data_IF_566417370916
#
_entry.id   IF_566417370916
#
_cell.length_a   1.000
_cell.length_b   1.000
_cell.length_c   1.000
_cell.angle_alpha   90.00
_cell.angle_beta   90.00
_cell.angle_gamma   90.00
#
_symmetry.space_group_name_H-M   'P 1'
#
loop_
_entity.id
_entity.type
_entity.pdbx_description
1 polymer ?
#
# COMPACT_ATOMS: atom_id res chain seq x y z
N UNK A 1 -40.70 -8.37 19.95
CA UNK A 1 -39.98 -6.75 19.98
C UNK A 1 -38.64 -6.76 18.94
N UNK A 2 -38.45 -5.79 17.78
CA UNK A 2 -37.71 -6.14 16.93
C UNK A 2 -36.25 -6.12 17.14
N UNK A 3 -35.37 -7.04 16.94
CA UNK A 3 -33.84 -7.16 17.45
C UNK A 3 -33.36 -6.20 16.89
N UNK A 4 -32.55 -5.47 17.30
CA UNK A 4 -31.70 -4.30 17.04
C UNK A 4 -30.35 -5.14 16.07
N UNK A 5 -30.32 -4.28 14.75
CA UNK A 5 -29.32 -4.68 13.70
C UNK A 5 -27.87 -4.43 13.87
N UNK A 6 -27.04 -5.00 13.62
CA UNK A 6 -25.69 -5.04 13.50
C UNK A 6 -25.20 -5.48 12.18
N UNK A 7 -24.39 -4.31 11.90
CA UNK A 7 -23.42 -4.83 10.77
C UNK A 7 -22.22 -5.05 10.96
N UNK A 8 -21.56 -6.63 11.05
CA UNK A 8 -20.51 -6.63 10.68
C UNK A 8 -19.51 -7.19 10.03
N UNK A 9 -18.36 -6.26 9.89
CA UNK A 9 -16.96 -6.30 9.12
C UNK A 9 -16.71 -8.24 9.22
N UNK A 10 -16.50 -8.71 7.96
CA UNK A 10 -16.86 -9.96 7.84
C UNK A 10 -15.84 -10.78 6.75
N UNK A 11 -14.40 -11.35 7.63
CA UNK A 11 -13.64 -12.17 6.50
C UNK A 11 -13.71 -13.54 6.12
N UNK A 12 -14.97 -14.43 7.36
CA UNK A 12 -15.11 -15.88 7.07
C UNK A 12 -14.09 -16.49 7.45
N UNK A 13 -13.45 -15.59 8.34
CA UNK A 13 -11.96 -16.50 9.51
C UNK A 13 -12.66 -17.00 10.51
N UNK A 14 -11.64 -17.02 11.78
CA UNK A 14 -12.39 -17.80 13.24
C UNK A 14 -12.91 -16.46 13.64
N UNK A 15 -12.25 -15.58 13.60
CA UNK A 15 -12.59 -13.80 14.46
C UNK A 15 -14.06 -13.61 14.18
N UNK A 16 -14.10 -13.14 12.91
CA UNK A 16 -15.36 -12.85 12.78
C UNK A 16 -16.85 -13.61 12.75
N UNK A 17 -16.06 -14.82 12.54
CA UNK A 17 -16.77 -16.00 12.56
C UNK A 17 -17.74 -16.02 14.10
N UNK A 18 -16.63 -15.90 14.47
CA UNK A 18 -17.27 -16.00 16.62
C UNK A 18 -17.85 -14.93 17.11
N UNK A 19 -17.67 -13.51 16.19
CA UNK A 19 -18.26 -12.82 16.47
C UNK A 19 -19.34 -12.48 15.88
N UNK A 20 -19.89 -13.24 14.84
CA UNK A 20 -21.32 -13.18 14.64
C UNK A 20 -22.25 -14.37 14.89
N UNK A 21 -21.44 -15.69 15.90
CA UNK A 21 -22.28 -16.21 16.86
C UNK A 21 -22.73 -15.68 18.14
N UNK A 22 -21.26 -15.15 18.37
CA UNK A 22 -21.26 -14.44 19.83
C UNK A 22 -22.48 -13.21 19.82
N UNK A 23 -22.62 -12.20 18.84
CA UNK A 23 -23.00 -11.09 18.54
C UNK A 23 -24.82 -11.56 18.39
N UNK A 24 -24.91 -12.64 17.97
CA UNK A 24 -26.62 -13.11 18.08
C UNK A 24 -27.27 -13.95 18.98
N UNK A 25 -26.02 -14.41 19.60
CA UNK A 25 -26.21 -14.72 21.46
C UNK A 25 -26.61 -13.35 22.39
N UNK A 26 -26.23 -12.52 22.01
CA UNK A 26 -26.48 -10.86 22.40
C UNK A 26 -27.82 -10.57 21.85
N UNK A 27 -28.67 -11.17 21.27
CA UNK A 27 -30.02 -10.74 20.75
C UNK A 27 -29.51 -9.36 19.57
N UNK A 28 -28.49 -9.68 18.65
CA UNK A 28 -28.61 -8.65 17.75
C UNK A 28 -29.25 -9.56 16.30
N UNK A 29 -29.40 -8.90 15.31
CA UNK A 29 -29.88 -9.31 14.10
C UNK A 29 -28.40 -8.87 13.48
N UNK A 30 -27.78 -10.18 12.94
CA UNK A 30 -26.12 -9.81 12.66
C UNK A 30 -26.85 -10.13 11.17
N UNK A 31 -26.11 -8.56 10.22
CA UNK A 31 -26.07 -8.30 9.34
C UNK A 31 -24.21 -8.52 9.08
N UNK A 32 -24.02 -9.30 8.20
CA UNK A 32 -22.17 -9.40 7.50
C UNK A 32 -22.02 -8.86 6.47
N UNK A 33 -20.89 -7.82 6.33
CA UNK A 33 -20.21 -7.09 5.52
C UNK A 33 -18.84 -7.85 5.21
N UNK A 34 -18.83 -7.62 3.84
CA UNK A 34 -17.51 -8.29 3.28
C UNK A 34 -17.23 -7.24 2.33
N UNK A 35 -15.93 -6.60 2.18
CA UNK A 35 -15.17 -5.74 0.90
C UNK A 35 -14.21 -6.22 0.32
N UNK A 36 -14.32 -6.51 -1.08
CA UNK A 36 -13.43 -6.91 -2.07
C UNK A 36 -12.51 -6.09 -1.99
N UNK A 37 -11.73 -5.95 -1.81
CA UNK A 37 -10.16 -4.33 -1.68
C UNK A 37 -9.11 -5.90 -2.65
N UNK A 38 -9.70 -6.43 -2.90
CA UNK A 38 -8.74 -7.30 -3.33
C UNK A 38 -7.89 -8.65 -3.14
N UNK A 39 -7.38 -9.45 -3.23
CA UNK A 39 -7.00 -10.76 -3.00
C UNK A 39 -7.61 -12.43 -2.60
N UNK A 40 -8.93 -12.13 -3.23
CA UNK A 40 -9.65 -13.60 -2.92
C UNK A 40 -9.87 -13.69 -4.27
N UNK A 41 -9.76 -15.08 -4.38
CA UNK A 41 -10.32 -15.99 -5.66
C UNK A 41 -11.51 -16.21 -5.63
N UNK A 42 -12.31 -16.79 -6.37
CA UNK A 42 -13.60 -17.50 -6.80
C UNK A 42 -13.91 -18.41 -5.60
N UNK A 43 -13.07 -18.98 -4.96
CA UNK A 43 -13.11 -20.25 -3.94
C UNK A 43 -13.61 -19.34 -2.18
N UNK A 44 -12.42 -18.70 -1.97
CA UNK A 44 -12.66 -17.61 -1.07
C UNK A 44 -14.04 -17.08 -1.16
N UNK A 45 -14.51 -16.39 -2.14
CA UNK A 45 -15.75 -15.52 -2.00
C UNK A 45 -16.89 -16.77 -1.81
N UNK A 46 -16.42 -17.67 -2.71
CA UNK A 46 -18.02 -18.44 -2.10
C UNK A 46 -17.88 -19.16 -0.58
N UNK A 47 -16.78 -19.51 -0.08
CA UNK A 47 -16.57 -20.12 1.09
C UNK A 47 -16.74 -19.09 1.80
N UNK A 48 -16.68 -17.21 1.79
CA UNK A 48 -17.20 -16.32 2.81
C UNK A 48 -18.74 -16.14 3.01
N UNK A 49 -19.26 -16.39 1.48
CA UNK A 49 -20.74 -16.45 1.45
C UNK A 49 -21.62 -17.53 1.93
N UNK A 50 -20.96 -18.95 2.28
CA UNK A 50 -21.26 -20.30 2.80
C UNK A 50 -21.12 -19.76 4.08
N UNK A 51 -20.24 -19.49 4.32
CA UNK A 51 -19.69 -19.67 5.83
C UNK A 51 -20.82 -18.35 6.81
N UNK A 52 -20.64 -17.16 5.91
CA UNK A 52 -21.83 -16.19 6.59
C UNK A 52 -23.28 -16.80 7.14
N UNK A 53 -23.61 -17.49 5.77
CA UNK A 53 -25.08 -18.57 6.23
C UNK A 53 -24.91 -18.89 7.48
N UNK A 54 -23.68 -19.79 8.01
CA UNK A 54 -23.50 -20.78 8.76
C UNK A 54 -23.00 -20.27 9.98
N UNK A 55 -22.60 -19.00 10.18
CA UNK A 55 -22.42 -18.46 11.25
C UNK A 55 -23.93 -17.60 12.03
N UNK A 56 -25.28 -17.96 11.20
CA UNK A 56 -26.52 -17.19 11.39
C UNK A 56 -26.48 -15.74 11.02
N UNK A 57 -25.94 -14.83 9.57
CA UNK A 57 -26.05 -13.87 9.58
C UNK A 57 -27.51 -14.15 8.54
N UNK A 58 -28.17 -12.89 9.30
CA UNK A 58 -29.36 -12.64 8.72
C UNK A 58 -29.86 -11.86 7.00
N UNK A 59 -28.46 -11.57 7.24
CA UNK A 59 -27.70 -11.25 5.56
C UNK A 59 -26.55 -11.00 5.55
N UNK A 60 -25.94 -11.29 4.03
CA UNK A 60 -24.57 -10.70 3.78
C UNK A 60 -24.51 -10.26 2.57
N UNK A 61 -23.44 -8.85 2.83
CA UNK A 61 -23.19 -8.24 1.62
C UNK A 61 -22.02 -8.43 1.33
N UNK A 62 -21.57 -8.81 -0.20
CA UNK A 62 -20.32 -8.34 -0.88
C UNK A 62 -20.01 -7.72 -1.41
N UNK A 63 -19.18 -6.83 -1.39
CA UNK A 63 -19.32 -5.59 -2.09
C UNK A 63 -17.71 -5.36 -2.91
N UNK A 64 -17.78 -4.59 -4.19
CA UNK A 64 -16.47 -4.42 -4.67
C UNK A 64 -15.69 -3.00 -3.67
N UNK A 65 -14.56 -3.36 -3.78
CA UNK A 65 -14.02 -1.96 -3.27
C UNK A 65 -12.67 -1.51 -3.48
N UNK A 66 -11.94 -2.69 -4.39
CA UNK A 66 -10.64 -2.36 -5.26
C UNK A 66 -10.88 -1.13 -6.27
N UNK A 67 -11.64 -0.43 -6.82
CA UNK A 67 -11.75 0.60 -7.73
C UNK A 67 -11.52 1.82 -6.42
N UNK A 68 -12.18 1.91 -5.35
CA UNK A 68 -12.30 2.99 -4.48
C UNK A 68 -11.24 2.81 -4.18
N UNK A 69 -10.44 1.59 -3.71
CA UNK A 69 -9.10 1.39 -2.63
C UNK A 69 -7.96 2.44 -3.88
N UNK A 70 -7.78 2.15 -5.47
CA UNK A 70 -7.44 2.17 -6.31
C UNK A 70 -7.08 3.78 -6.09
N UNK A 71 -8.25 4.25 -6.27
CA UNK A 71 -8.47 5.98 -6.75
C UNK A 71 -7.59 6.71 -5.10
N UNK A 72 -8.58 6.48 -4.36
CA UNK A 72 -8.44 7.06 -2.97
C UNK A 72 -7.21 7.06 -2.10
N UNK A 73 -6.31 6.30 -2.69
CA UNK A 73 -4.73 5.80 -1.56
C UNK A 73 -4.21 5.43 -2.63
N UNK A 74 -4.50 4.12 -3.80
CA UNK A 74 -3.16 3.57 -4.35
C UNK A 74 -2.62 4.42 -5.21
N UNK A 75 -3.48 5.33 -5.55
CA UNK A 75 -2.94 6.25 -6.81
C UNK A 75 -2.17 7.35 -6.08
N UNK A 76 -2.81 7.57 -4.73
CA UNK A 76 -1.48 8.71 -4.09
C UNK A 76 -0.10 7.89 -3.20
N UNK A 77 -0.61 6.76 -3.08
CA UNK A 77 0.58 5.83 -3.10
C UNK A 77 1.78 6.13 -4.05
N UNK A 78 1.13 5.63 -5.46
CA UNK A 78 2.10 5.80 -6.29
C UNK A 78 2.58 7.45 -7.01
N UNK A 79 1.65 8.28 -6.68
CA UNK A 79 2.46 9.35 -7.40
C UNK A 79 3.19 10.17 -5.92
N UNK A 80 2.88 10.15 -5.23
CA UNK A 80 3.57 10.23 -3.72
C UNK A 80 5.05 9.47 -3.75
N UNK A 81 5.09 8.23 -4.05
CA UNK A 81 5.79 7.62 -4.04
C UNK A 81 6.40 7.07 -2.39
N UNK A 82 5.14 6.55 -1.82
CA UNK A 82 4.99 6.60 -0.46
C UNK A 82 5.77 4.89 0.13
N UNK A 83 6.58 4.74 0.49
CA UNK A 83 7.37 3.84 1.36
C UNK A 83 7.77 4.30 2.62
N UNK A 84 7.10 4.00 3.51
CA UNK A 84 7.01 3.99 5.48
C UNK A 84 8.27 3.12 5.52
N UNK A 85 9.24 3.88 6.49
CA UNK A 85 10.58 3.48 6.63
C UNK A 85 11.61 3.39 5.18
N UNK A 86 11.08 3.91 3.77
CA UNK A 86 11.93 3.30 2.80
C UNK A 86 11.49 2.28 2.03
N UNK A 87 11.03 1.63 2.50
CA UNK A 87 10.72 0.03 2.52
C UNK A 87 9.01 -0.43 2.24
N UNK A 88 8.30 0.16 2.66
CA UNK A 88 7.05 -0.75 3.16
C UNK A 88 5.79 0.19 2.78
N UNK A 89 5.19 -0.44 1.39
CA UNK A 89 4.46 0.42 0.73
C UNK A 89 3.01 0.18 0.84
N UNK A 90 3.23 -0.17 2.57
CA UNK A 90 1.85 0.06 3.42
C UNK A 90 0.44 -1.35 3.14
N UNK A 91 0.99 -2.08 2.60
CA UNK A 91 0.06 -3.36 1.84
C UNK A 91 -0.93 -3.69 2.48
N UNK A 92 -1.39 -3.52 3.28
CA UNK A 92 -2.80 -4.12 4.29
C UNK A 92 -3.67 -2.60 5.14
N UNK A 93 -2.91 -1.78 5.81
CA UNK A 93 -3.49 -1.28 7.00
C UNK A 93 -4.54 -0.04 5.84
N UNK A 94 -4.06 0.72 4.93
CA UNK A 94 -4.92 1.61 4.28
C UNK A 94 -6.43 0.96 3.72
N UNK A 95 -6.55 -0.66 3.45
CA UNK A 95 -7.46 -1.11 3.16
C UNK A 95 -8.40 -1.25 4.11
N UNK A 96 -8.32 -1.25 5.45
CA UNK A 96 -9.19 -1.18 6.18
C UNK A 96 -9.81 0.27 6.67
N UNK A 97 -9.63 1.66 5.76
CA UNK A 97 -9.99 2.61 5.86
C UNK A 97 -11.72 2.55 5.17
N UNK A 98 -11.08 2.13 3.88
CA UNK A 98 -12.15 1.44 2.84
C UNK A 98 -13.73 0.71 3.78
N UNK A 99 -12.83 -0.19 4.07
CA UNK A 99 -13.53 -1.33 5.04
C UNK A 99 -14.65 -0.64 5.68
N UNK A 100 -13.90 0.29 7.06
CA UNK A 100 -14.65 0.74 8.41
C UNK A 100 -15.53 2.41 6.94
N UNK A 101 -15.36 2.75 6.28
CA UNK A 101 -16.08 3.41 5.20
C UNK A 101 -17.63 3.17 4.89
N UNK A 102 -17.46 2.05 3.97
CA UNK A 102 -18.19 1.04 3.73
C UNK A 102 -18.89 0.57 4.93
N UNK A 103 -18.96 -0.24 6.05
CA UNK A 103 -19.18 -0.41 6.92
C UNK A 103 -20.48 0.62 7.57
N UNK A 104 -19.75 1.97 8.08
CA UNK A 104 -20.84 2.94 7.99
C UNK A 104 -22.02 3.31 7.32
N UNK A 105 -21.14 2.99 5.77
CA UNK A 105 -22.08 3.24 5.04
C UNK A 105 -23.72 2.37 4.96
N UNK A 106 -23.13 1.37 5.18
CA UNK A 106 -24.20 0.45 5.25
C UNK A 106 -25.23 -0.22 6.52
N UNK A 107 -24.29 0.13 7.29
CA UNK A 107 -25.68 0.56 8.89
C UNK A 107 -26.16 1.81 8.97
N UNK A 108 -25.81 2.81 7.98
CA UNK A 108 -27.14 3.49 8.08
C UNK A 108 -28.13 3.30 6.80
N UNK A 109 -27.77 2.80 5.84
CA UNK A 109 -28.41 2.39 4.53
C UNK A 109 -29.72 1.23 5.44
N UNK A 110 -28.98 0.37 6.38
CA UNK A 110 -29.67 -0.57 6.52
C UNK A 110 -30.67 -0.10 8.45
N UNK A 111 -30.65 0.76 8.56
CA UNK A 111 -30.72 1.22 9.78
C UNK A 111 -30.18 0.82 10.91
N UNK A 112 -29.22 0.35 10.88
CA UNK A 112 -28.57 -0.54 11.92
C UNK A 112 -28.03 0.82 12.89
N UNK A 113 -28.36 0.87 13.95
CA UNK A 113 -27.35 2.14 15.61
C UNK A 113 -26.02 1.45 15.94
N UNK A 114 -25.32 -0.04 15.28
CA UNK A 114 -24.77 -0.70 15.69
C UNK A 114 -23.47 -1.29 14.75
N UNK A 115 -21.98 -0.99 14.51
CA UNK A 115 -21.89 -1.93 13.84
C UNK A 115 -20.58 -2.87 14.62
N UNK A 116 -19.62 -3.65 14.32
CA UNK A 116 -18.98 -4.91 14.85
C UNK A 116 -17.66 -5.26 14.13
N UNK A 117 -16.29 -5.07 14.59
CA UNK A 117 -15.31 -6.24 13.62
C UNK A 117 -14.32 -6.87 14.73
N UNK A 118 -13.84 -7.40 13.82
CA UNK A 118 -13.21 -8.87 14.71
C UNK A 118 -12.03 -8.50 14.82
N UNK A 119 -11.55 -7.17 15.28
CA UNK A 119 -9.87 -6.68 15.37
C UNK A 119 -9.20 -7.29 17.03
N UNK A 120 -8.41 -7.61 17.17
CA UNK A 120 -7.63 -8.04 18.42
C UNK A 120 -7.19 -6.72 19.08
N UNK A 121 -7.14 -6.55 20.58
CA UNK A 121 -6.64 -5.45 20.73
C UNK A 121 -5.35 -4.94 21.25
N UNK A 122 -4.44 -5.81 20.06
CA UNK A 122 -2.70 -5.92 20.22
C UNK A 122 -2.59 -5.47 18.64
N UNK A 123 -3.04 -5.18 17.77
CA UNK A 123 -3.13 -4.78 16.48
C UNK A 123 -3.52 -3.42 16.07
N UNK A 124 -2.71 -2.66 14.91
CA UNK A 124 -3.12 -1.44 14.38
C UNK A 124 -4.42 -1.18 13.79
N UNK A 125 -4.86 -2.47 13.65
CA UNK A 125 -6.43 -2.21 12.45
C UNK A 125 -7.70 -2.13 13.52
N UNK A 126 -7.45 -2.12 14.68
CA UNK A 126 -8.36 -1.82 15.85
C UNK A 126 -8.29 -0.55 15.70
N UNK A 127 -7.74 -0.13 15.65
CA UNK A 127 -7.45 1.98 15.84
C UNK A 127 -7.88 2.36 14.22
N UNK A 128 -7.82 1.93 13.27
CA UNK A 128 -7.93 1.60 11.75
C UNK A 128 -9.54 1.52 11.61
N UNK A 129 -10.03 1.01 12.54
CA UNK A 129 -11.68 0.38 12.51
C UNK A 129 -11.69 1.66 13.52
N UNK A 130 -11.94 1.72 14.45
CA UNK A 130 -12.42 2.27 15.50
C UNK A 130 -12.46 3.73 15.07
N UNK A 131 -11.02 4.68 14.82
CA UNK A 131 -10.94 6.02 14.43
C UNK A 131 -11.99 6.69 13.01
N UNK A 132 -12.13 5.75 11.78
CA UNK A 132 -12.45 5.56 10.80
C UNK A 132 -14.07 5.78 11.04
N UNK A 133 -14.32 4.81 12.00
CA UNK A 133 -15.85 4.62 12.09
C UNK A 133 -16.88 6.48 13.29
N UNK A 134 -15.50 6.60 14.37
CA UNK A 134 -15.71 7.40 15.13
C UNK A 134 -15.87 9.10 14.17
N UNK A 135 -14.80 9.16 13.08
CA UNK A 135 -14.85 10.47 12.45
C UNK A 135 -16.27 10.45 11.44
N UNK A 136 -16.75 9.11 10.90
CA UNK A 136 -17.76 9.20 10.15
C UNK A 136 -19.12 9.30 10.26
N UNK A 137 -19.07 8.21 11.58
CA UNK A 137 -20.27 7.92 11.63
C UNK A 137 -20.30 7.86 13.50
N UNK A 138 -20.12 9.25 14.16
CA UNK A 138 -19.76 9.11 15.61
C UNK A 138 -20.93 8.69 16.56
N UNK A 139 -22.60 8.62 15.52
CA UNK A 139 -23.19 8.19 16.52
C UNK A 139 -23.54 6.63 16.59
N UNK A 140 -22.57 5.84 15.78
CA UNK A 140 -22.74 4.14 15.66
C UNK A 140 -21.78 4.16 17.12
N UNK A 141 -22.89 2.71 17.61
CA UNK A 141 -22.14 2.22 18.59
C UNK A 141 -21.01 0.99 17.91
N UNK A 142 -19.84 0.89 18.51
CA UNK A 142 -19.18 0.11 17.85
C UNK A 142 -18.55 -0.98 18.87
N UNK A 143 -18.39 -2.20 18.16
CA UNK A 143 -17.99 -3.68 18.91
C UNK A 143 -17.49 -3.97 18.70
N UNK A 144 -16.31 -4.91 19.34
CA UNK A 144 -15.34 -4.94 18.88
C UNK A 144 -14.75 -6.37 19.87
N UNK A 145 -15.37 -7.54 19.80
CA UNK A 145 -15.59 -8.55 20.49
C UNK A 145 -14.62 -9.32 21.04
N UNK A 146 -13.34 -9.67 20.02
CA UNK A 146 -12.52 -10.65 19.96
C UNK A 146 -11.56 -9.40 21.16
N UNK A 147 -11.49 -7.93 21.05
CA UNK A 147 -10.66 -7.10 21.60
C UNK A 147 -11.10 -7.27 23.19
N UNK A 148 -12.78 -6.97 23.29
CA UNK A 148 -13.22 -6.42 24.38
C UNK A 148 -13.46 -7.50 24.98
N UNK A 149 -13.75 -9.13 24.74
CA UNK A 149 -13.67 -10.13 25.84
C UNK A 149 -12.33 -10.74 25.90
N UNK A 150 -11.35 -9.97 25.34
CA UNK A 150 -9.57 -10.64 25.72
C UNK A 150 -9.79 -12.55 25.18
N UNK A 151 -10.80 -12.90 24.58
CA UNK A 151 -10.64 -14.23 24.22
C UNK A 151 -9.39 -14.75 23.45
N UNK A 152 -8.79 -16.26 23.82
CA UNK A 152 -8.22 -16.62 23.25
C UNK A 152 -8.10 -17.57 22.27
N UNK A 153 -7.65 -17.70 20.82
CA UNK A 153 -8.05 -18.57 20.03
C UNK A 153 -8.52 -19.59 19.95
N UNK A 154 -8.03 -20.58 21.41
CA UNK A 154 -8.49 -21.81 21.24
C UNK A 154 -9.97 -21.54 21.89
N UNK A 155 -10.26 -20.69 23.08
CA UNK A 155 -11.27 -20.85 22.97
C UNK A 155 -12.78 -20.22 22.13
N UNK A 156 -12.35 -19.55 21.23
CA UNK A 156 -12.93 -19.37 19.98
C UNK A 156 -13.39 -20.77 19.16
N UNK A 157 -12.12 -21.52 18.99
CA UNK A 157 -12.47 -22.55 18.20
C UNK A 157 -13.70 -23.68 19.05
N UNK A 158 -13.44 -23.86 20.36
CA UNK A 158 -14.14 -24.40 21.30
C UNK A 158 -15.28 -23.91 20.95
N UNK A 159 -16.04 -22.50 21.35
CA UNK A 159 -16.91 -22.05 21.08
C UNK A 159 -17.82 -22.17 19.77
N UNK A 160 -17.52 -22.01 18.44
CA UNK A 160 -17.79 -22.42 16.86
C UNK A 160 -17.76 -23.91 17.31
N UNK A 161 -17.17 -24.69 17.49
CA UNK A 161 -17.70 -25.92 17.70
C UNK A 161 -18.77 -26.71 18.11
N UNK A 162 -18.97 -25.83 19.69
CA UNK A 162 -19.83 -26.21 20.24
C UNK A 162 -21.29 -25.47 19.40
N UNK A 163 -21.35 -25.12 18.77
CA UNK A 163 -22.40 -24.11 17.57
C UNK A 163 -22.46 -25.15 16.38
N UNK A 164 -21.53 -26.57 16.57
CA UNK A 164 -21.84 -27.11 14.98
C UNK A 164 -21.23 -26.20 13.68
N UNK A 165 -20.33 -25.15 13.93
CA UNK A 165 -19.93 -24.57 12.95
C UNK A 165 -18.14 -25.01 12.67
N UNK A 166 -17.79 -25.16 11.61
CA UNK A 166 -16.07 -26.02 11.43
C UNK A 166 -15.54 -24.48 10.76
N UNK A 167 -14.47 -24.16 11.26
CA UNK A 167 -13.19 -23.14 10.43
C UNK A 167 -12.36 -24.08 10.01
N UNK A 168 -12.15 -23.84 8.56
CA UNK A 168 -10.74 -24.32 8.04
C UNK A 168 -9.61 -24.42 8.73
N UNK A 169 -8.45 -25.43 9.58
CA UNK A 169 -7.45 -24.81 9.40
C UNK A 169 -6.49 -24.25 9.15
N UNK A 170 -6.24 -22.76 8.82
CA UNK A 170 -5.85 -21.86 8.78
C UNK A 170 -4.33 -22.62 9.37
N UNK A 171 -3.05 -22.79 8.71
CA UNK A 171 -1.88 -22.56 9.18
C UNK A 171 -1.53 -22.18 10.43
N UNK A 172 -0.97 -22.77 11.47
CA UNK A 172 -0.96 -22.58 12.90
C UNK A 172 0.25 -21.36 13.24
N UNK A 173 0.91 -20.93 12.03
CA UNK A 173 2.09 -20.36 12.54
C UNK A 173 1.84 -19.35 11.70
N UNK A 174 1.41 -18.64 10.66
CA UNK A 174 1.78 -17.23 10.51
C UNK A 174 0.10 -17.03 9.58
N UNK A 175 0.49 -15.46 9.91
CA UNK A 175 -0.99 -14.99 9.40
C UNK A 175 -0.42 -13.87 7.96
N UNK A 176 -1.60 -14.56 7.44
CA UNK A 176 -0.78 -13.77 5.40
C UNK A 176 -2.21 -12.87 5.40
N UNK A 177 -2.13 -11.76 4.73
CA UNK A 177 -2.76 -10.86 4.43
C UNK A 177 -2.27 -10.61 2.85
N UNK A 178 -3.17 -11.47 1.80
CA UNK A 178 -3.35 -10.47 1.03
C UNK A 178 -3.99 -9.51 0.46
N UNK A 179 -3.69 -8.39 -0.67
CA UNK A 179 -4.32 -7.35 -0.90
C UNK A 179 -3.76 -6.74 -2.40
N UNK A 180 -4.70 -5.65 -2.64
CA UNK A 180 -4.27 -5.34 -4.00
C UNK A 180 -2.88 -4.91 -3.89
N UNK A 181 -2.30 -4.17 -2.83
CA UNK A 181 -1.38 -3.36 -2.63
C UNK A 181 0.20 -4.21 -2.44
N UNK A 182 -0.63 -5.62 -2.15
CA UNK A 182 0.80 -6.73 -2.13
C UNK A 182 0.22 -7.52 -0.89
N UNK A 183 1.47 -8.64 -0.46
CA UNK A 183 0.41 -9.69 1.18
C UNK A 183 1.77 -9.06 2.32
N UNK A 184 1.16 -9.34 3.26
CA UNK A 184 2.10 -9.19 4.36
C UNK A 184 2.07 -10.76 5.15
N UNK A 185 3.01 -10.16 5.70
CA UNK A 185 3.00 -11.86 6.51
C UNK A 185 3.54 -11.36 8.25
N UNK A 186 2.92 -11.92 9.15
CA UNK A 186 3.13 -11.85 10.57
C UNK A 186 2.90 -13.06 11.28
N UNK A 187 3.23 -13.45 12.31
CA UNK A 187 3.90 -14.66 13.02
C UNK A 187 4.92 -15.06 13.27
N UNK A 188 5.51 -15.90 14.10
CA UNK A 188 6.72 -16.44 14.06
C UNK A 188 7.52 -15.87 13.97
N UNK A 189 9.14 -15.92 12.68
CA UNK A 189 10.47 -15.07 13.09
C UNK A 189 10.08 -13.48 12.63
N UNK A 190 9.05 -13.09 12.40
CA UNK A 190 8.56 -11.53 12.53
C UNK A 190 8.18 -11.00 14.27
N UNK A 191 7.84 -11.75 15.02
CA UNK A 191 7.71 -11.99 16.62
C UNK A 191 9.16 -11.54 17.22
N UNK A 192 9.99 -11.90 16.36
CA UNK A 192 11.59 -11.77 16.74
C UNK A 192 12.79 -10.54 15.74
N UNK A 193 13.47 -10.35 16.02
CA UNK A 193 14.47 -9.02 15.89
C UNK A 193 15.21 -9.79 14.53
N UNK A 194 15.59 -11.15 14.39
CA UNK A 194 16.58 -11.48 13.67
C UNK A 194 16.48 -12.07 12.27
N UNK A 195 15.37 -13.41 12.61
CA UNK A 195 15.17 -14.15 11.91
C UNK A 195 14.01 -13.92 10.67
N UNK A 196 14.28 -14.49 9.57
CA UNK A 196 13.06 -13.97 8.33
C UNK A 196 12.22 -15.48 8.06
N UNK A 197 10.74 -14.86 8.08
CA UNK A 197 10.04 -15.87 6.97
C UNK A 197 10.85 -16.86 5.94
N UNK A 198 9.91 -18.26 5.93
CA UNK A 198 11.20 -18.75 4.87
C UNK A 198 9.86 -18.44 3.46
N UNK A 199 10.32 -18.45 2.39
CA UNK A 199 9.74 -18.70 0.86
C UNK A 199 8.60 -18.98 0.99
N UNK A 200 8.45 -19.80 1.23
CA UNK A 200 6.94 -20.99 1.26
C UNK A 200 5.74 -19.69 1.63
N UNK A 201 6.07 -19.01 2.76
CA UNK A 201 4.92 -18.57 3.75
C UNK A 201 4.08 -17.18 2.12
N UNK A 202 4.98 -16.63 1.04
CA UNK A 202 4.96 -15.70 0.85
C UNK A 202 3.76 -16.16 -0.79
N UNK A 203 2.75 -16.37 -0.80
CA UNK A 203 1.91 -16.69 -2.09
C UNK A 203 2.28 -16.42 -3.28
N UNK A 204 2.40 -16.68 -4.40
CA UNK A 204 2.85 -16.44 -5.61
C UNK A 204 4.27 -16.02 -5.96
N UNK A 205 4.95 -15.86 -4.74
CA UNK A 205 6.64 -15.11 -5.04
C UNK A 205 7.18 -16.31 -5.45
N UNK A 206 8.15 -16.31 -6.60
CA UNK A 206 8.94 -17.16 -6.76
C UNK A 206 10.14 -16.91 -5.86
N UNK A 207 11.07 -17.56 -5.41
CA UNK A 207 12.09 -17.42 -4.82
C UNK A 207 13.84 -16.99 -5.43
N UNK A 208 14.21 -16.41 -5.04
CA UNK A 208 15.59 -15.97 -5.80
C UNK A 208 16.06 -17.15 -6.64
N UNK A 209 17.00 -17.59 -5.82
CA UNK A 209 16.91 -18.88 -6.61
C UNK A 209 16.62 -19.72 -7.72
N UNK A 210 14.99 -19.98 -7.54
CA UNK A 210 14.48 -20.34 -8.55
C UNK A 210 13.74 -19.49 -9.72
N UNK A 211 14.37 -18.29 -9.51
CA UNK A 211 13.98 -17.14 -10.65
C UNK A 211 14.59 -17.71 -11.66
N UNK A 212 14.00 -16.87 -12.91
CA UNK A 212 14.94 -16.88 -14.20
C UNK A 212 16.07 -16.65 -14.84
N UNK A 213 16.93 -17.14 -14.90
CA UNK A 213 17.67 -16.32 -15.46
C UNK A 213 18.42 -15.43 -16.38
N UNK A 214 17.18 -15.64 -17.46
CA UNK A 214 16.62 -13.95 -18.33
C UNK A 214 15.90 -13.35 -17.58
N UNK A 215 16.66 -11.78 -17.91
CA UNK A 215 15.46 -10.91 -17.34
C UNK A 215 14.35 -10.95 -18.30
N UNK A 216 13.68 -9.67 -17.44
CA UNK A 216 12.23 -9.20 -18.70
C UNK A 216 12.40 -8.21 -18.43
N UNK A 217 12.46 -7.38 -19.88
CA UNK A 217 12.22 -5.69 -20.07
C UNK A 217 10.77 -5.24 -20.16
N UNK A 218 10.70 -4.46 -19.45
CA UNK A 218 9.07 -3.40 -19.61
C UNK A 218 9.69 -1.65 -20.13
N UNK A 219 8.30 -1.62 -20.75
CA UNK A 219 7.89 -0.33 -20.58
C UNK A 219 6.59 0.10 -20.17
N UNK A 220 6.75 1.37 -18.75
CA UNK A 220 5.65 1.28 -18.64
C UNK A 220 5.69 3.15 -18.68
N UNK A 221 4.16 3.15 -19.29
CA UNK A 221 4.29 4.70 -19.53
C UNK A 221 3.41 5.22 -18.61
N UNK A 222 3.73 6.32 -18.10
CA UNK A 222 2.83 7.08 -16.83
C UNK A 222 1.99 8.77 -18.01
N UNK A 223 0.98 8.34 -17.22
CA UNK A 223 0.50 10.38 -17.59
C UNK A 223 -0.24 10.85 -16.58
N UNK A 224 0.16 11.88 -16.09
CA UNK A 224 -0.02 12.94 -14.90
C UNK A 224 0.24 12.12 -13.61
N UNK A 225 1.44 10.99 -13.22
CA UNK A 225 1.65 10.50 -12.61
C UNK A 225 1.38 9.39 -11.96
N UNK A 226 0.30 8.51 -12.63
CA UNK A 226 0.00 7.41 -12.69
C UNK A 226 0.12 6.41 -14.01
N UNK A 227 0.57 5.20 -13.75
CA UNK A 227 0.71 4.10 -15.03
C UNK A 227 -0.74 4.20 -15.98
N UNK A 228 -0.47 4.43 -17.04
CA UNK A 228 -1.61 3.91 -18.11
C UNK A 228 -1.44 2.58 -19.08
N UNK A 229 -0.20 2.15 -19.28
CA UNK A 229 -0.01 1.12 -20.29
C UNK A 229 1.03 0.63 -19.35
N UNK A 230 1.28 -0.93 -19.76
CA UNK A 230 2.89 -1.93 -19.85
C UNK A 230 2.65 -2.85 -20.59
N UNK A 231 3.80 -2.49 -21.21
CA UNK A 231 4.18 -3.50 -22.35
C UNK A 231 5.79 -4.45 -22.34
N UNK A 232 5.74 -5.52 -22.53
CA UNK A 232 7.25 -6.46 -22.70
C UNK A 232 7.69 -5.82 -23.61
N UNK A 233 8.97 -4.99 -23.49
CA UNK A 233 10.03 -5.07 -24.61
C UNK A 233 10.59 -6.20 -25.87
N UNK A 234 9.91 -6.49 -26.62
CA UNK A 234 9.29 -7.74 -27.44
C UNK A 234 10.96 -7.58 -28.06
N UNK A 235 11.68 -8.58 -28.94
CA UNK A 235 12.60 -7.95 -30.01
C UNK A 235 11.72 -8.18 -31.15
N UNK A 236 12.14 -6.96 -32.27
CA UNK A 236 11.38 -6.76 -33.90
C UNK A 236 11.37 -8.66 -34.25
N UNK A 237 10.01 -8.39 -34.43
CA UNK A 237 9.34 -9.50 -35.43
C UNK A 237 9.12 -10.95 -33.99
N UNK A 238 8.70 -10.84 -32.99
CA UNK A 238 8.65 -11.81 -32.23
C UNK A 238 6.25 -11.67 -31.93
N UNK A 239 6.14 -13.14 -31.37
CA UNK A 239 4.96 -13.69 -32.08
C UNK A 239 5.00 -14.80 -30.38
N UNK A 240 3.78 -14.37 -29.74
CA UNK A 240 3.34 -15.49 -28.85
C UNK A 240 3.58 -16.80 -29.17
N UNK A 241 4.50 -17.65 -28.58
CA UNK A 241 3.93 -19.06 -28.37
C UNK A 241 2.64 -19.68 -27.89
N UNK A 242 1.65 -20.24 -28.67
CA UNK A 242 0.67 -20.96 -28.37
C UNK A 242 0.87 -21.79 -26.96
N UNK A 243 0.09 -21.21 -25.80
CA UNK A 243 0.27 -22.00 -24.75
C UNK A 243 0.72 -21.28 -23.74
N UNK A 244 1.05 -19.72 -23.68
CA UNK A 244 1.35 -18.94 -22.49
C UNK A 244 1.64 -17.84 -22.24
N UNK A 245 0.40 -17.67 -21.19
CA UNK A 245 -0.27 -15.99 -21.27
C UNK A 245 0.57 -15.02 -20.01
N UNK A 246 1.04 -14.01 -20.96
CA UNK A 246 1.63 -13.16 -20.13
C UNK A 246 0.96 -12.15 -21.37
N UNK A 247 0.31 -11.10 -21.63
CA UNK A 247 0.12 -10.31 -22.52
C UNK A 247 1.71 -9.38 -23.04
N UNK A 248 1.64 -9.15 -24.21
CA UNK A 248 2.68 -8.12 -24.62
C UNK A 248 2.69 -6.90 -24.11
N UNK A 249 1.16 -6.53 -24.06
CA UNK A 249 0.73 -5.17 -23.63
C UNK A 249 -0.20 -5.40 -22.66
N UNK A 250 -0.95 -4.40 -22.15
CA UNK A 250 -1.64 -3.90 -20.91
C UNK A 250 -1.91 -2.35 -21.17
N UNK A 251 -3.12 -2.61 -21.96
CA UNK A 251 -3.50 -0.73 -22.19
C UNK A 251 -4.70 -0.80 -21.45
N UNK A 252 -5.31 -0.58 -19.92
CA UNK A 252 -6.34 -0.79 -19.30
C UNK A 252 -5.57 -0.09 -18.19
N UNK A 253 -6.89 -0.18 -17.07
CA UNK A 253 -6.83 0.24 -15.89
C UNK A 253 -5.96 0.23 -15.02
N UNK A 254 -5.34 1.46 -14.00
CA UNK A 254 -4.46 1.25 -12.91
C UNK A 254 -4.22 0.10 -12.39
N UNK A 255 -5.72 -0.71 -11.84
CA UNK A 255 -5.34 -1.72 -11.36
C UNK A 255 -4.67 -3.33 -12.25
N UNK A 256 -5.54 -2.90 -13.50
CA UNK A 256 -5.10 -4.31 -14.36
C UNK A 256 -3.48 -4.48 -14.34
N UNK A 257 -2.84 -3.14 -14.74
CA UNK A 257 -1.58 -2.88 -14.55
C UNK A 257 -0.76 -3.22 -13.75
N UNK A 258 -1.53 -3.40 -12.09
CA UNK A 258 -0.74 -3.60 -10.96
C UNK A 258 -1.02 -5.34 -10.61
N UNK A 259 -1.74 -5.74 -11.56
CA UNK A 259 -2.22 -6.87 -11.41
C UNK A 259 -0.94 -7.79 -12.21
N UNK A 260 -1.17 -7.23 -13.52
CA UNK A 260 -0.24 -7.65 -14.44
C UNK A 260 1.20 -7.95 -13.88
N UNK A 261 1.93 -6.32 -13.00
CA UNK A 261 3.16 -6.59 -12.48
C UNK A 261 3.46 -7.14 -11.71
N UNK A 262 2.19 -7.54 -10.50
CA UNK A 262 1.97 -8.34 -9.25
C UNK A 262 2.63 -9.41 -9.44
N UNK A 263 1.93 -10.25 -11.10
CA UNK A 263 2.38 -11.36 -11.66
C UNK A 263 3.74 -11.36 -12.23
N UNK A 264 4.33 -11.15 -12.93
CA UNK A 264 5.46 -10.29 -13.81
C UNK A 264 7.00 -10.30 -12.73
N UNK A 265 6.71 -9.68 -11.53
CA UNK A 265 7.27 -8.65 -10.56
C UNK A 265 7.60 -10.74 -9.71
N UNK A 266 6.64 -11.20 -9.12
CA UNK A 266 6.52 -12.15 -8.82
C UNK A 266 7.34 -13.58 -9.48
N UNK A 267 7.71 -13.42 -10.62
CA UNK A 267 7.70 -14.75 -11.40
C UNK A 267 9.82 -14.22 -11.28
N UNK A 268 9.96 -12.80 -10.95
CA UNK A 268 11.65 -12.53 -10.78
C UNK A 268 11.76 -12.11 -9.52
N UNK A 269 11.31 -12.43 -8.20
CA UNK A 269 11.11 -12.32 -6.81
C UNK A 269 11.25 -10.94 -6.11
N UNK A 270 10.46 -9.76 -6.86
CA UNK A 270 10.55 -8.66 -6.50
C UNK A 270 9.64 -7.79 -5.77
N UNK A 271 10.35 -7.43 -5.07
CA UNK A 271 9.47 -6.51 -3.99
C UNK A 271 9.22 -7.27 -3.03
N UNK A 272 9.85 -8.27 -2.31
CA UNK A 272 9.93 -9.32 -0.81
C UNK A 272 11.24 -8.17 -0.07
N UNK A 273 10.18 -8.04 1.29
CA UNK A 273 11.17 -7.49 2.03
C UNK A 273 10.47 -7.71 3.59
N UNK A 274 11.47 -7.02 4.21
CA UNK A 274 10.83 -7.17 5.74
C UNK A 274 10.70 -5.40 6.53
N UNK A 275 10.25 -5.19 7.32
CA UNK A 275 9.48 -3.77 7.73
C UNK A 275 9.63 -3.90 8.98
N UNK A 276 11.01 -2.90 9.95
CA UNK A 276 10.77 -3.09 11.02
C UNK A 276 10.82 -1.45 11.49
N UNK A 277 9.17 -1.23 12.30
CA UNK A 277 9.40 0.49 12.64
C UNK A 277 7.91 0.30 13.49
N UNK A 278 7.71 1.40 13.99
CA UNK A 278 6.79 2.24 15.38
C UNK A 278 5.16 1.51 14.56
N UNK A 279 4.20 0.80 15.54
CA UNK A 279 3.03 0.75 15.65
C UNK A 279 2.17 1.80 16.28
N UNK A 280 1.33 1.84 15.67
CA UNK A 280 0.26 3.25 16.38
C UNK A 280 0.35 3.27 17.95
N UNK A 281 -0.15 2.01 18.66
CA UNK A 281 0.08 1.63 19.92
C UNK A 281 1.82 2.33 20.49
N UNK A 282 2.69 2.60 20.12
CA UNK A 282 3.74 2.52 20.72
C UNK A 282 4.84 1.74 20.52
N UNK A 283 4.35 0.87 20.44
CA UNK A 283 5.80 -0.41 20.55
C UNK A 283 6.28 -0.57 18.77
N UNK A 284 7.43 -1.16 18.75
CA UNK A 284 8.16 -1.91 17.71
C UNK A 284 7.25 -2.67 17.27
N UNK A 285 7.25 -2.87 15.98
CA UNK A 285 6.34 -4.00 15.17
C UNK A 285 6.85 -4.50 14.32
N UNK A 286 7.28 -5.71 13.36
CA UNK A 286 8.01 -6.56 12.28
C UNK A 286 6.93 -7.09 11.37
N UNK A 287 7.04 -6.97 10.17
CA UNK A 287 5.67 -7.76 9.32
C UNK A 287 7.34 -7.76 8.12
N UNK A 288 6.75 -8.79 7.35
CA UNK A 288 7.42 -9.46 6.34
C UNK A 288 6.17 -8.99 5.28
N UNK A 289 6.35 -8.53 3.87
CA UNK A 289 5.58 -8.71 2.89
C UNK A 289 6.64 -8.49 1.69
N UNK A 290 5.42 -8.84 0.74
CA UNK A 290 5.93 -8.93 -1.16
C UNK A 290 4.80 -8.21 -1.51
N UNK A 291 5.26 -6.82 -2.41
CA UNK A 291 4.50 -5.81 -3.08
C UNK A 291 5.22 -5.86 -4.69
N UNK A 292 5.23 -6.82 -5.55
CA UNK A 292 6.14 -6.32 -6.43
C UNK A 292 5.48 -5.43 -7.89
N UNK A 293 4.30 -5.13 -7.87
CA UNK A 293 3.68 -4.23 -8.83
C UNK A 293 4.17 -2.96 -8.19
N UNK A 294 4.09 -2.66 -6.84
CA UNK A 294 3.71 -1.10 -6.33
C UNK A 294 5.37 -0.83 -5.83
N UNK A 295 6.10 -2.02 -5.68
CA UNK A 295 7.59 -1.28 -5.91
C UNK A 295 8.13 -1.38 -6.90
N UNK A 296 7.61 -1.47 -8.25
CA UNK A 296 8.45 -1.82 -9.49
C UNK A 296 7.73 -0.14 -9.90
N UNK A 297 6.34 0.26 -9.88
CA UNK A 297 5.78 1.26 -9.91
C UNK A 297 6.65 2.62 -9.76
N UNK A 298 7.01 2.52 -8.07
CA UNK A 298 7.53 3.49 -7.92
C UNK A 298 9.16 3.96 -7.95
N UNK A 299 9.56 2.70 -8.45
CA UNK A 299 11.29 3.29 -8.82
C UNK A 299 10.94 3.70 -9.70
N UNK A 300 9.98 3.31 -11.07
CA UNK A 300 10.08 4.07 -12.43
C UNK A 300 9.50 5.32 -12.06
N UNK A 301 8.58 5.54 -11.75
CA UNK A 301 7.67 7.14 -10.90
C UNK A 301 8.60 7.68 -11.00
N UNK A 302 9.77 7.96 -9.35
CA UNK A 302 10.57 7.96 -8.78
C UNK A 302 11.58 8.74 -10.30
N UNK A 303 11.85 8.10 -10.99
CA UNK A 303 13.50 8.29 -11.64
C UNK A 303 12.61 8.98 -13.24
N UNK A 304 11.15 8.80 -13.45
CA UNK A 304 10.73 10.38 -14.13
C UNK A 304 10.32 10.73 -13.39
N UNK A 305 9.97 11.42 -12.10
CA UNK A 305 9.88 12.65 -11.62
C UNK A 305 11.09 13.13 -11.58
N UNK A 306 12.19 12.46 -11.60
CA UNK A 306 13.87 13.52 -11.44
C UNK A 306 14.18 14.40 -13.54
N UNK A 307 13.62 13.74 -13.91
CA UNK A 307 13.69 14.43 -15.34
C UNK A 307 12.43 15.31 -15.55
N UNK A 308 11.30 15.33 -14.96
CA UNK A 308 10.79 16.44 -15.13
C UNK A 308 10.20 17.13 -14.21
N UNK A 309 10.96 17.04 -12.89
CA UNK A 309 10.55 18.23 -11.69
C UNK A 309 11.71 18.90 -11.64
N UNK A 310 11.65 20.07 -10.75
CA UNK A 310 12.67 20.71 -10.47
C UNK A 310 13.32 20.16 -9.47
N UNK A 311 14.39 20.42 -8.54
CA UNK A 311 14.82 20.19 -7.17
C UNK A 311 13.83 20.21 -6.29
N UNK A 312 13.39 21.75 -6.29
CA UNK A 312 12.23 22.15 -4.76
C UNK A 312 11.40 21.37 -4.82
N UNK A 313 10.29 21.19 -6.35
CA UNK A 313 9.04 20.46 -6.41
C UNK A 313 9.47 19.10 -5.79
N UNK A 314 10.16 17.97 -6.17
CA UNK A 314 10.66 17.11 -5.82
C UNK A 314 11.37 16.83 -3.56
N UNK A 315 12.06 18.02 -3.66
CA UNK A 315 12.10 18.25 -1.92
C UNK A 315 11.00 18.25 -1.30
N UNK A 316 9.83 19.42 -1.68
CA UNK A 316 8.65 19.42 -1.03
C UNK A 316 8.03 18.54 -0.83
N UNK A 317 7.37 17.62 -2.24
CA UNK A 317 6.75 16.38 -2.47
C UNK A 317 6.99 15.47 -1.50
N UNK A 318 8.48 14.97 -1.80
CA UNK A 318 9.00 14.03 -0.91
C UNK A 318 8.50 14.01 0.34
N UNK A 319 8.55 15.57 0.88
CA UNK A 319 8.83 15.28 2.71
C UNK A 319 6.79 15.31 3.32
N UNK A 320 5.91 15.68 2.29
CA UNK A 320 4.75 15.51 2.03
C UNK A 320 4.39 14.18 1.81
N UNK A 321 4.67 13.19 0.71
CA UNK A 321 4.50 11.98 1.00
C UNK A 321 4.66 11.24 1.90
N UNK A 322 5.74 11.59 2.98
CA UNK A 322 6.27 10.87 4.06
C UNK A 322 5.42 10.79 4.97
N UNK A 323 4.70 12.09 5.36
CA UNK A 323 3.45 12.58 6.32
C UNK A 323 2.23 12.11 5.85
N UNK A 324 2.19 12.02 4.51
CA UNK A 324 0.65 11.45 3.96
C UNK A 324 1.15 9.95 4.34
N UNK A 325 2.06 8.99 3.97
CA UNK A 325 2.38 7.59 4.41
C UNK A 325 1.78 7.53 5.76
N UNK A 326 2.21 8.18 6.64
CA UNK A 326 2.33 8.37 8.19
C UNK A 326 0.82 8.13 8.39
N UNK A 327 0.37 9.36 7.72
CA UNK A 327 -0.94 9.45 7.99
C UNK A 327 -2.26 8.35 7.57
N UNK A 328 -1.88 7.94 6.55
CA UNK A 328 -2.34 6.02 6.52
C UNK A 328 -2.27 5.32 6.59
N UNK A 329 -0.68 5.22 7.60
CA UNK A 329 -0.75 4.28 8.69
C UNK A 329 -1.18 4.49 10.23
N UNK A 330 -1.67 5.71 10.45
CA UNK A 330 -1.97 5.98 11.82
C UNK A 330 -3.43 6.30 12.02
N UNK A 331 -4.35 6.04 10.57
CA UNK A 331 -5.57 6.17 10.62
C UNK A 331 -6.50 7.55 10.47
N UNK A 332 -5.72 8.21 10.43
CA UNK A 332 -5.34 10.28 10.36
C UNK A 332 -5.59 10.55 8.40
N UNK A 333 -6.51 9.43 8.00
CA UNK A 333 -6.71 9.56 6.52
C UNK A 333 -7.44 10.59 6.50
N UNK A 334 -8.51 10.96 7.46
CA UNK A 334 -9.93 12.08 7.28
C UNK A 334 -9.40 13.30 7.75
N UNK A 335 -8.05 13.68 8.59
CA UNK A 335 -7.82 14.57 9.09
C UNK A 335 -7.99 15.47 7.39
N UNK A 336 -8.19 16.87 7.99
CA UNK A 336 -8.17 17.75 6.60
C UNK A 336 -7.03 17.83 6.00
N UNK A 337 -5.43 18.16 6.33
CA UNK A 337 -4.33 17.93 6.30
C UNK A 337 -4.19 16.62 5.54
N UNK A 338 -4.87 15.85 5.24
CA UNK A 338 -4.56 14.78 4.20
C UNK A 338 -5.01 15.24 2.73
N UNK A 339 -5.93 15.92 2.43
CA UNK A 339 -6.63 16.92 1.56
C UNK A 339 -5.55 17.90 0.71
N UNK A 340 -5.53 18.14 1.80
CA UNK A 340 -3.80 19.38 1.58
C UNK A 340 -2.88 18.88 1.25
N UNK A 341 -2.49 17.79 1.47
CA UNK A 341 -0.92 17.14 0.90
C UNK A 341 -1.16 16.50 -0.27
N UNK A 342 -2.71 15.81 -0.22
CA UNK A 342 -3.48 15.55 -1.57
C UNK A 342 -3.72 16.36 -3.07
N UNK A 343 -3.45 17.80 -2.18
CA UNK A 343 -3.63 18.42 -3.70
C UNK A 343 -2.31 18.99 -4.18
N UNK A 344 -1.32 19.24 -3.05
CA UNK A 344 0.16 19.04 -3.37
C UNK A 344 0.55 18.32 -4.13
N UNK A 345 0.21 16.59 -3.73
CA UNK A 345 0.60 15.92 -4.41
C UNK A 345 0.12 15.77 -5.73
N UNK A 346 -1.34 15.96 -6.14
CA UNK A 346 -1.65 16.21 -7.81
C UNK A 346 -1.47 17.74 -8.32
N UNK A 347 -1.09 18.56 -7.74
CA UNK A 347 -0.15 19.39 -8.43
C UNK A 347 0.99 19.65 -8.84
N UNK A 348 1.79 18.45 -8.20
CA UNK A 348 3.06 17.87 -8.56
C UNK A 348 3.16 16.96 -10.13
N UNK A 349 2.19 16.08 -10.11
CA UNK A 349 1.95 15.41 -11.19
C UNK A 349 1.60 15.70 -12.56
N UNK A 350 1.09 16.93 -12.54
CA UNK A 350 0.80 18.02 -13.87
C UNK A 350 1.84 17.72 -15.18
N UNK A 351 2.31 17.35 -15.11
CA UNK A 351 4.02 17.20 -15.78
C UNK A 351 4.73 15.76 -16.01
N UNK A 352 4.32 14.96 -15.09
CA UNK A 352 4.59 13.65 -15.18
C UNK A 352 4.15 12.60 -16.00
N UNK A 353 4.23 13.10 -17.15
CA UNK A 353 4.04 12.06 -18.33
C UNK A 353 5.08 11.50 -19.07
N UNK A 354 5.36 10.36 -19.48
CA UNK A 354 6.39 9.82 -20.41
C UNK A 354 6.65 8.47 -19.91
N UNK A 355 7.74 7.86 -20.62
CA UNK A 355 8.13 6.16 -20.69
C UNK A 355 9.25 5.68 -19.56
N UNK A 356 9.05 4.66 -18.85
CA UNK A 356 10.27 4.45 -18.00
C UNK A 356 10.41 3.02 -18.33
N UNK A 357 11.86 2.68 -18.81
CA UNK A 357 12.20 1.35 -19.56
C UNK A 357 13.12 0.58 -17.89
N UNK A 358 11.95 -0.70 -17.69
CA UNK A 358 12.72 -1.04 -16.46
C UNK A 358 13.01 -2.57 -16.75
N UNK A 359 13.92 -3.19 -16.37
CA UNK A 359 14.76 -4.27 -16.25
C UNK A 359 14.50 -5.14 -14.78
N UNK A 360 13.84 -6.37 -14.98
CA UNK A 360 13.25 -7.00 -13.83
C UNK A 360 14.30 -8.33 -13.47
N UNK A 361 14.86 -8.69 -12.71
CA UNK A 361 16.27 -9.75 -12.83
C UNK A 361 16.41 -9.77 -11.49
N UNK A 362 16.12 -11.22 -10.83
CA UNK A 362 16.63 -11.86 -9.54
C UNK A 362 16.62 -11.03 -8.74
N UNK A 363 15.54 -10.50 -8.57
CA UNK A 363 14.71 -9.81 -6.97
C UNK A 363 15.24 -8.44 -7.01
N UNK A 364 15.72 -8.32 -8.89
CA UNK A 364 16.07 -6.67 -8.51
C UNK A 364 14.66 -6.11 -9.78
N UNK A 365 15.00 -4.25 -9.17
CA UNK A 365 14.26 -4.01 -10.40
C UNK A 365 15.61 -2.51 -10.76
N UNK A 366 15.52 -2.53 -12.03
CA UNK A 366 16.52 -1.51 -12.83
C UNK A 366 16.04 -0.91 -13.47
N UNK A 367 16.18 0.39 -13.44
CA UNK A 367 15.79 1.25 -14.49
C UNK A 367 16.84 1.73 -15.10
N UNK A 368 16.54 1.65 -16.62
CA UNK A 368 17.65 1.50 -17.58
C UNK A 368 17.55 2.70 -18.50
N UNK A 369 16.49 3.73 -18.19
CA UNK A 369 16.28 4.95 -18.59
C UNK A 369 14.69 5.94 -18.92
N UNK A 370 14.16 6.83 -19.15
CA UNK A 370 13.43 7.48 -18.71
C UNK A 370 12.95 8.14 -19.96
N UNK A 371 11.95 8.70 -20.71
CA UNK A 371 11.95 9.96 -21.50
C UNK A 371 10.38 10.39 -21.57
N UNK A 372 10.24 11.63 -21.77
CA UNK A 372 8.97 12.61 -21.37
C UNK A 372 9.13 13.66 -22.22
N UNK A 373 7.80 14.34 -22.55
CA UNK A 373 8.04 15.48 -23.68
C UNK A 373 8.18 16.70 -22.81
N UNK A 374 7.93 16.59 -21.27
CA UNK A 374 8.12 17.19 -20.15
C UNK A 374 9.25 17.28 -19.79
N UNK A 375 10.10 16.69 -20.82
CA UNK A 375 12.17 16.79 -20.20
C UNK A 375 12.59 18.27 -19.51
N UNK A 376 13.06 18.33 -18.10
CA UNK A 376 13.89 19.27 -18.11
C UNK A 376 15.52 18.92 -18.25
N UNK A 377 15.72 17.83 -18.80
CA UNK A 377 16.93 17.49 -19.68
C UNK A 377 17.02 17.86 -21.30
N UNK A 378 17.54 19.22 -21.37
CA UNK A 378 18.01 19.34 -22.97
C UNK A 378 19.31 19.61 -23.45
N UNK A 379 19.94 18.32 -24.44
CA UNK A 379 21.10 18.30 -24.60
C UNK A 379 21.51 19.44 -25.49
N UNK A 380 20.55 19.78 -26.08
CA UNK A 380 20.69 21.27 -27.17
C UNK A 380 20.92 22.59 -26.54
N UNK A 381 20.95 22.44 -25.43
CA UNK A 381 21.36 23.82 -24.70
C UNK A 381 22.13 23.41 -23.54
N UNK A 382 22.40 22.07 -22.79
CA UNK A 382 23.95 22.10 -21.93
C UNK A 382 23.93 20.60 -21.68
N UNK A 383 25.21 20.43 -21.58
CA UNK A 383 25.69 18.73 -21.35
C UNK A 383 26.30 18.80 -20.65
N UNK A 384 26.19 18.34 -19.43
CA UNK A 384 26.77 18.24 -18.24
C UNK A 384 28.35 17.59 -18.59
N UNK A 385 29.10 18.82 -18.20
CA UNK A 385 31.02 18.52 -18.19
C UNK A 385 31.01 18.50 -19.82
N UNK A 386 30.24 18.93 -20.61
CA UNK A 386 30.76 19.27 -21.93
C UNK A 386 29.88 20.66 -22.68
N UNK A 387 29.45 20.69 -22.72
CA UNK A 387 28.61 21.76 -23.46
C UNK A 387 27.57 22.75 -22.44
N UNK A 388 27.80 24.14 -22.73
CA UNK A 388 26.80 24.90 -21.78
C UNK A 388 26.64 26.17 -22.84
N UNK A 389 25.13 26.37 -23.13
CA UNK A 389 24.97 27.88 -23.68
C UNK A 389 23.85 28.76 -22.74
N UNK A 390 23.32 28.49 -21.64
CA UNK A 390 22.93 29.08 -20.55
C UNK A 390 23.29 30.44 -19.67
N UNK A 391 24.72 30.04 -19.55
CA UNK A 391 25.63 31.17 -18.46
C UNK A 391 27.11 30.33 -19.54
N UNK A 392 27.90 31.91 -18.95
CA UNK A 392 28.93 32.34 -19.40
C UNK A 392 30.14 31.66 -18.02
N UNK A 393 31.17 31.45 -18.24
CA UNK A 393 32.10 30.89 -17.00
C UNK A 393 32.15 32.38 -15.96
N UNK A 394 32.07 33.32 -16.23
CA UNK A 394 31.98 34.53 -15.30
C UNK A 394 31.15 34.74 -14.66
N UNK A 395 30.02 34.25 -14.89
CA UNK A 395 28.53 33.68 -13.92
C UNK A 395 28.38 33.07 -13.67
N UNK A 396 29.11 31.62 -13.92
CA UNK A 396 29.44 30.40 -13.14
C UNK A 396 30.48 31.07 -11.75
N UNK A 397 31.34 31.60 -12.08
CA UNK A 397 32.23 31.76 -11.32
C UNK A 397 31.47 32.93 -9.95
N UNK A 398 30.90 33.77 -10.39
CA UNK A 398 30.25 34.72 -9.65
C UNK A 398 29.16 33.96 -8.80
N UNK A 399 28.30 33.33 -9.35
CA UNK A 399 27.48 32.57 -8.63
C UNK A 399 28.18 31.15 -7.36
N UNK A 400 29.12 30.89 -7.52
CA UNK A 400 29.85 30.18 -6.89
C UNK A 400 30.42 30.77 -5.37
N UNK A 401 30.82 32.19 -6.03
CA UNK A 401 31.14 33.18 -4.67
C UNK A 401 29.85 33.42 -4.05
N UNK A 402 28.87 33.87 -4.31
CA UNK A 402 27.76 34.58 -4.21
C UNK A 402 27.09 32.73 -2.95
N UNK A 403 26.72 32.09 -3.76
CA UNK A 403 26.10 31.04 -3.11
C UNK A 403 26.67 30.42 -1.85
N UNK A 404 28.35 30.29 -2.00
CA UNK A 404 28.94 29.68 -1.14
C UNK A 404 29.23 30.86 0.50
N UNK A 405 28.69 31.91 0.16
CA UNK A 405 28.47 33.10 1.37
C UNK A 405 28.50 32.74 2.51
N UNK A 406 27.00 31.99 3.08
CA UNK A 406 26.53 31.84 4.28
C UNK A 406 27.69 30.79 4.76
N UNK A 407 27.49 29.81 4.14
CA UNK A 407 28.66 28.76 4.70
C UNK A 407 30.67 29.27 4.80
N UNK A 408 30.68 30.37 3.95
CA UNK A 408 32.04 31.02 4.49
C UNK A 408 32.18 31.98 6.02
N UNK A 409 30.73 32.76 5.56
CA UNK A 409 30.84 33.48 6.72
C UNK A 409 30.75 32.36 8.43
N UNK A 410 29.75 31.10 8.14
CA UNK A 410 29.65 30.17 9.55
C UNK A 410 30.98 29.44 9.78
N UNK A 411 31.61 28.92 8.71
CA UNK A 411 33.15 28.41 9.34
C UNK A 411 33.74 29.23 9.80
N UNK A 412 34.38 30.91 9.21
CA UNK A 412 34.90 31.94 9.72
C UNK A 412 34.30 32.41 10.82
N UNK A 413 33.69 32.37 11.27
CA UNK A 413 32.45 32.74 12.27
C UNK A 413 33.30 32.96 13.57
N UNK A 414 34.48 32.03 13.92
CA UNK A 414 34.75 32.10 14.92
C UNK A 414 35.94 33.04 14.73
N UNK A 415 37.16 32.87 13.88
CA UNK A 415 37.72 33.51 13.71
C UNK A 415 37.66 35.44 13.26
N UNK A 416 36.04 35.60 13.41
CA UNK A 416 35.51 36.94 13.00
C UNK A 416 35.54 37.72 14.39
N UNK A 417 34.70 36.29 15.64
CA UNK A 417 34.34 36.62 17.07
C UNK A 417 35.34 37.39 17.94
N UNK A 418 36.66 36.61 17.45
CA UNK A 418 37.84 37.45 18.49
C UNK A 418 38.78 39.15 17.66
N UNK A 419 37.55 39.63 17.16
CA UNK A 419 37.70 40.91 16.62
C UNK A 419 36.97 41.72 16.93
N UNK A 420 36.02 41.89 17.89
CA UNK A 420 34.88 42.19 18.36
C UNK A 420 34.21 41.94 20.17
N UNK A 421 35.56 41.40 20.67
CA UNK A 421 35.24 40.91 22.11
C UNK A 421 36.63 42.17 22.91
N UNK A 422 36.61 43.27 21.85
CA UNK A 422 37.40 44.57 22.86
C UNK A 422 36.54 45.63 23.16
#
# INVERSE_FOLDING_TARGET
MKNKKVILAFSGGLDTSFCSVWLKKQGYDVITLTIDTGGFDKEDKDYIVNQSKLVGATKHYFIGGKQELYDKIISYIIKGNILRGGVYPLCAGPERLIIATKLAEIAIKEGASTVAHGSTGAGNDQIRFDVTLRVLSPQLKILAPIRDLGIKREDEIKYLQGHHISIPKVSKSYSVNKGMLGITVGGKETTGSWESPPDEVYPGITPIEKTPNKPDEIIITFKNGLPVTVRLKTPRGWHPPAGGMTPPMVEESGIEIMEYLNILGSKHGVGKGIHLGDTILGIKGRVAFAAPAITILIKAHKELEKLVLTKWQLFWKNHLSEVYGNFLHEALYFDPVARDIEAMIDSSQKNVTGDAKVKLFKGNIIITGVKSPYSLMNPEVAVYGEKNALWTGEEAAGFSKLYGLQSCLSTNAKKLGDKYED
#
